data_IF_993738472834
#
_entry.id   IF_993738472834
#
_cell.length_a   1.000
_cell.length_b   1.000
_cell.length_c   1.000
_cell.angle_alpha   90.00
_cell.angle_beta   90.00
_cell.angle_gamma   90.00
#
_symmetry.space_group_name_H-M   'P 1'
#
loop_
_entity.id
_entity.type
_entity.pdbx_description
1 polymer ?
#
# COMPACT_ATOMS: atom_id res chain seq x y z
N UNK A 1 -11.53 -4.31 8.82
CA UNK A 1 -11.06 -5.32 8.31
C UNK A 1 -9.67 -5.87 9.45
N UNK A 2 -8.99 -4.92 9.21
CA UNK A 2 -6.92 -5.42 9.60
C UNK A 2 -6.87 -5.18 11.04
N UNK A 3 -7.53 -4.05 11.50
CA UNK A 3 -7.65 -3.54 12.55
C UNK A 3 -8.62 -5.04 13.61
N UNK A 4 -9.35 -5.50 13.19
CA UNK A 4 -9.83 -6.84 14.10
C UNK A 4 -9.15 -7.91 13.91
N UNK A 5 -8.34 -7.75 13.00
CA UNK A 5 -7.14 -8.82 12.68
C UNK A 5 -5.93 -8.97 13.77
N UNK A 6 -5.70 -7.93 14.69
CA UNK A 6 -4.62 -7.19 15.44
C UNK A 6 -3.74 -6.75 15.15
N UNK A 7 -4.04 -6.17 13.47
CA UNK A 7 -2.87 -4.99 13.22
C UNK A 7 -3.28 -3.22 13.49
N UNK A 8 -2.06 -3.25 13.67
CA UNK A 8 -1.55 -1.40 13.98
C UNK A 8 -2.42 -0.63 12.63
N UNK A 9 -3.24 -0.22 12.48
CA UNK A 9 -3.60 0.64 10.55
C UNK A 9 -3.18 1.96 11.11
N UNK A 10 -2.38 2.55 10.29
CA UNK A 10 -2.35 4.44 10.18
C UNK A 10 -3.20 4.35 8.93
N UNK A 11 -3.88 5.32 9.30
CA UNK A 11 -4.75 6.07 7.72
C UNK A 11 -4.39 7.24 7.04
N UNK A 12 -4.70 7.32 5.88
CA UNK A 12 -4.47 9.00 5.26
C UNK A 12 -5.19 8.50 4.09
N UNK A 13 -5.47 10.14 4.54
CA UNK A 13 -6.90 10.23 3.08
C UNK A 13 -6.62 10.36 1.81
N UNK A 14 -5.08 11.09 1.92
CA UNK A 14 -4.47 11.26 0.37
C UNK A 14 -3.14 10.66 0.52
N UNK A 15 -2.50 10.64 -1.03
CA UNK A 15 -0.78 10.73 -1.08
C UNK A 15 0.14 11.55 -0.52
N UNK A 16 -0.06 12.70 -0.16
CA UNK A 16 0.71 13.47 0.43
C UNK A 16 0.71 13.06 1.85
N UNK A 17 -0.50 12.79 2.62
CA UNK A 17 -0.90 12.80 3.86
C UNK A 17 0.38 11.02 3.98
N UNK A 18 -0.39 9.90 3.17
CA UNK A 18 0.40 8.97 3.16
C UNK A 18 2.06 9.29 3.30
N UNK A 19 2.52 9.55 2.47
CA UNK A 19 3.98 10.23 2.74
C UNK A 19 4.37 10.64 4.04
N UNK A 20 3.59 11.67 4.58
CA UNK A 20 3.80 12.23 5.86
C UNK A 20 3.97 11.20 7.02
N UNK A 21 2.75 9.88 7.22
CA UNK A 21 2.86 9.15 7.83
C UNK A 21 3.80 8.23 7.92
N UNK A 22 4.23 7.84 6.66
CA UNK A 22 5.36 7.00 6.52
C UNK A 22 6.67 7.54 6.69
N UNK A 23 6.78 8.96 6.75
CA UNK A 23 8.17 10.08 7.93
C UNK A 23 7.95 9.57 9.08
N UNK A 24 7.19 9.39 10.18
CA UNK A 24 6.72 9.71 10.94
C UNK A 24 6.65 7.96 11.72
N UNK A 25 6.05 7.22 10.95
CA UNK A 25 5.91 5.97 11.16
C UNK A 25 5.96 4.65 10.42
N UNK A 26 6.51 3.97 10.31
CA UNK A 26 7.45 2.51 9.41
C UNK A 26 6.31 1.67 9.06
N UNK A 27 5.33 1.45 9.26
CA UNK A 27 4.38 0.19 8.50
C UNK A 27 5.37 -0.80 7.93
N UNK A 28 4.52 -1.98 7.99
CA UNK A 28 5.12 -3.19 7.39
C UNK A 28 5.22 -3.21 5.75
N UNK A 29 3.87 -2.26 5.68
CA UNK A 29 3.29 -2.77 4.00
C UNK A 29 2.29 -1.60 3.85
N UNK A 30 2.58 -0.71 3.15
CA UNK A 30 1.16 -0.20 2.54
C UNK A 30 0.29 -0.33 1.51
N UNK A 31 -0.83 -0.44 1.75
CA UNK A 31 -2.41 -0.19 0.96
C UNK A 31 -2.84 0.65 0.42
N UNK A 32 -2.72 0.52 -1.20
CA UNK A 32 -2.60 2.16 -1.28
C UNK A 32 -3.99 2.17 -2.77
N UNK A 33 -4.88 2.35 -2.87
CA UNK A 33 -5.78 2.74 -4.08
C UNK A 33 -4.63 3.96 -5.01
N UNK A 34 -5.82 3.67 -6.88
CA UNK A 34 -4.93 4.56 -7.04
C UNK A 34 -5.65 5.60 -7.26
N UNK A 35 -6.88 5.93 -7.06
CA UNK A 35 -7.90 7.34 -7.02
C UNK A 35 -7.96 7.92 -5.71
N UNK A 36 -7.20 9.12 -5.78
CA UNK A 36 -7.03 9.80 -4.33
C UNK A 36 -6.59 11.34 -4.69
N UNK A 37 -7.63 12.04 -3.99
CA UNK A 37 -7.39 13.61 -3.87
C UNK A 37 -5.51 14.07 -4.05
N UNK A 38 -5.28 15.14 -4.39
CA UNK A 38 -3.90 15.71 -4.23
C UNK A 38 -3.05 14.64 -5.37
N UNK A 39 -2.67 13.21 -4.72
CA UNK A 39 -1.69 12.75 -5.30
C UNK A 39 -2.55 11.29 -5.20
N UNK A 40 -2.23 10.75 -6.53
CA UNK A 40 -2.91 9.26 -6.50
C UNK A 40 -2.08 7.94 -6.25
N UNK A 41 -2.15 6.75 -6.64
CA UNK A 41 -1.43 5.92 -5.69
C UNK A 41 -0.28 5.55 -6.73
N UNK A 42 0.13 5.45 -8.30
CA UNK A 42 0.91 6.18 -8.86
C UNK A 42 1.98 6.91 -8.77
N UNK A 43 1.67 8.41 -8.03
CA UNK A 43 2.32 9.06 -7.92
C UNK A 43 2.93 8.60 -6.69
N UNK A 44 2.27 7.98 -5.71
CA UNK A 44 2.68 7.86 -4.14
C UNK A 44 3.58 6.76 -4.68
N UNK A 45 3.28 5.69 -5.25
CA UNK A 45 4.37 4.66 -5.44
C UNK A 45 5.71 5.35 -5.42
N UNK A 46 5.62 5.64 -6.93
CA UNK A 46 7.06 6.89 -7.21
C UNK A 46 8.02 7.21 -6.22
N UNK A 47 7.01 8.32 -5.32
CA UNK A 47 7.57 9.03 -4.12
C UNK A 47 8.53 8.22 -2.94
N UNK A 48 7.67 6.91 -3.11
CA UNK A 48 8.00 5.90 -1.41
C UNK A 48 9.23 5.20 -2.95
N UNK A 49 9.68 4.69 -3.95
CA UNK A 49 10.84 4.32 -4.67
C UNK A 49 11.85 5.20 -4.88
N UNK A 50 11.40 6.23 -4.92
CA UNK A 50 12.54 7.92 -5.18
C UNK A 50 13.35 7.74 -3.62
N UNK A 51 12.47 7.72 -2.16
CA UNK A 51 13.02 7.79 -1.21
C UNK A 51 14.00 6.98 -0.61
N UNK A 52 15.53 7.01 -0.77
CA UNK A 52 16.40 5.67 -0.28
C UNK A 52 15.57 5.41 1.44
N UNK A 53 15.10 6.26 2.34
CA UNK A 53 14.66 5.59 3.35
C UNK A 53 13.47 4.86 3.63
N UNK A 54 12.75 5.24 2.24
CA UNK A 54 11.21 4.25 1.50
C UNK A 54 11.52 2.85 0.78
N UNK A 55 12.47 3.25 0.00
CA UNK A 55 12.91 2.02 -1.72
C UNK A 55 12.46 0.81 -1.41
N UNK A 56 12.46 0.08 -0.18
CA UNK A 56 12.15 -1.20 -0.20
C UNK A 56 10.88 -1.45 0.87
N UNK A 57 10.18 -0.82 1.14
CA UNK A 57 8.91 -0.52 1.29
C UNK A 57 7.23 -1.42 0.53
N UNK A 58 7.18 -2.50 1.14
CA UNK A 58 5.98 -3.15 -0.01
C UNK A 58 4.64 -2.44 -0.15
N UNK A 59 4.49 -2.49 -1.34
CA UNK A 59 3.02 -1.48 -1.76
C UNK A 59 2.25 -2.67 -2.55
N UNK A 60 1.12 -2.43 -2.10
CA UNK A 60 -0.29 -3.29 -2.58
C UNK A 60 -1.10 -2.52 -2.62
N UNK A 61 -1.31 -2.05 -4.45
CA UNK A 61 -2.50 -1.34 -4.72
C UNK A 61 -3.91 -2.15 -4.46
N UNK A 62 -4.85 -1.37 -4.11
CA UNK A 62 -5.82 -1.80 -3.87
C UNK A 62 -6.65 -1.06 -5.50
N UNK A 63 -7.36 -1.52 -6.27
CA UNK A 63 -8.17 -0.28 -7.11
C UNK A 63 -9.38 -1.02 -8.10
N UNK A 64 -10.45 -0.66 -8.11
CA UNK A 64 -11.33 -1.02 -9.49
C UNK A 64 -10.56 -0.54 -10.86
N UNK A 65 -9.61 -0.26 -11.32
CA UNK A 65 -8.60 -0.40 -12.60
C UNK A 65 -8.42 -1.38 -12.39
N UNK A 66 -8.92 -2.68 -13.05
CA UNK A 66 -8.35 -3.83 -13.35
C UNK A 66 -7.71 -3.96 -14.76
N UNK A 67 -7.53 -2.95 -15.29
CA UNK A 67 -7.19 -3.15 -16.74
C UNK A 67 -5.33 -3.56 -16.88
N UNK A 68 -5.02 -4.40 -17.85
CA UNK A 68 -3.92 -4.31 -17.98
C UNK A 68 -2.90 -3.69 -17.54
N UNK A 69 -2.86 -2.31 -18.63
CA UNK A 69 -1.98 -1.60 -18.76
C UNK A 69 -1.96 -1.03 -17.52
N UNK A 70 -2.91 -1.03 -16.21
CA UNK A 70 -3.04 -0.42 -15.54
C UNK A 70 -2.08 -1.46 -14.44
N UNK A 71 -1.99 -2.05 -14.29
CA UNK A 71 -1.28 -2.91 -14.00
C UNK A 71 0.22 -2.83 -14.27
N UNK A 72 0.11 -3.17 -15.62
CA UNK A 72 1.60 -2.80 -15.93
C UNK A 72 2.41 -1.89 -15.32
N UNK A 73 1.59 -0.41 -15.51
CA UNK A 73 1.93 0.39 -14.58
C UNK A 73 2.38 0.60 -13.47
N UNK A 74 1.83 -0.16 -12.81
CA UNK A 74 1.85 -0.25 -11.28
C UNK A 74 3.23 -0.83 -10.86
N UNK A 75 3.54 -2.03 -11.72
CA UNK A 75 4.27 -2.96 -11.81
C UNK A 75 5.71 -2.34 -12.12
N UNK A 76 5.74 -1.70 -13.13
CA UNK A 76 7.19 -0.58 -13.21
C UNK A 76 7.58 0.45 -12.72
N UNK A 77 5.92 0.90 -11.72
CA UNK A 77 6.96 2.08 -10.48
C UNK A 77 7.11 1.05 -9.46
N UNK A 78 7.23 -0.31 -9.53
CA UNK A 78 7.72 -1.18 -7.75
C UNK A 78 6.80 -1.47 -7.15
N UNK A 79 5.34 -1.57 -7.18
CA UNK A 79 4.59 -2.03 -6.85
C UNK A 79 4.23 -3.56 -7.07
N UNK A 80 4.27 -4.07 -5.22
CA UNK A 80 4.83 -5.49 -5.16
C UNK A 80 3.48 -6.27 -5.20
N UNK A 81 2.24 -6.08 -5.36
CA UNK A 81 1.39 -6.37 -5.63
C UNK A 81 -0.13 -5.60 -5.91
N UNK A 82 -0.77 -6.23 -6.74
CA UNK A 82 -1.82 -5.55 -7.26
C UNK A 82 -3.22 -6.53 -7.54
N UNK A 83 -4.31 -5.44 -6.63
CA UNK A 83 -5.56 -6.33 -6.11
C UNK A 83 -6.48 -5.33 -6.45
N UNK A 84 -7.67 -6.54 -7.34
CA UNK A 84 -8.42 -5.84 -7.73
C UNK A 84 -9.74 -5.67 -6.84
N UNK A 85 -10.92 -4.64 -7.40
CA UNK A 85 -12.16 -4.63 -6.66
C UNK A 85 -12.97 -5.06 -7.35
N UNK A 86 -13.85 -6.20 -6.76
CA UNK A 86 -13.96 -6.28 -5.08
C UNK A 86 -12.93 -7.63 -5.08
N UNK A 87 -12.25 -7.45 -4.01
CA UNK A 87 -11.43 -8.08 -3.46
C UNK A 87 -11.59 -9.26 -1.96
N UNK A 88 -11.27 -10.90 -2.05
CA UNK A 88 -11.34 -11.43 -1.08
C UNK A 88 -10.80 -11.28 0.47
N UNK A 89 -11.52 -11.37 1.58
CA UNK A 89 -10.71 -10.71 2.33
C UNK A 89 -9.74 -12.17 3.17
N UNK A 90 -9.87 -12.59 2.36
CA UNK A 90 -8.47 -13.62 2.52
C UNK A 90 -7.67 -13.65 1.86
N UNK A 91 -7.36 -13.04 0.24
CA UNK A 91 -6.85 -12.37 -0.46
C UNK A 91 -6.07 -11.83 0.34
N UNK A 92 -6.69 -10.22 0.42
CA UNK A 92 -5.83 -9.32 1.40
C UNK A 92 -5.26 -9.74 3.06
N UNK A 93 -5.72 -10.84 3.57
CA UNK A 93 -4.80 -10.53 4.56
C UNK A 93 -3.91 -12.17 4.30
N UNK A 94 -3.96 -12.82 3.52
CA UNK A 94 -2.69 -13.47 3.03
C UNK A 94 -1.59 -12.61 2.98
N UNK A 95 -1.59 -11.30 1.74
CA UNK A 95 -1.10 -10.64 1.53
C UNK A 95 -0.34 -9.87 2.15
N UNK A 96 -1.10 -8.97 3.30
CA UNK A 96 -0.63 -8.34 4.26
C UNK A 96 -0.04 -9.25 4.93
N UNK A 97 -0.09 -10.45 5.57
CA UNK A 97 0.31 -11.32 6.72
C UNK A 97 2.00 -11.56 6.09
N UNK A 98 2.00 -12.11 4.64
CA UNK A 98 3.55 -12.05 3.55
C UNK A 98 4.28 -11.22 3.91
N UNK A 99 3.80 -9.75 4.44
CA UNK A 99 4.68 -8.70 4.33
C UNK A 99 4.92 -8.13 5.98
N UNK A 100 4.07 -8.95 7.20
CA UNK A 100 4.11 -8.47 8.34
C UNK A 100 4.65 -9.35 9.09
N UNK A 101 4.82 -10.79 8.71
CA UNK A 101 5.21 -11.60 9.27
C UNK A 101 6.61 -11.83 10.00
N UNK A 102 7.72 -10.92 9.21
CA UNK A 102 9.01 -10.57 9.60
C UNK A 102 9.16 -9.63 11.05
N UNK A 103 8.49 -8.71 10.28
CA UNK A 103 7.74 -7.39 11.21
C UNK A 103 7.07 -7.07 12.34
N UNK A 104 6.61 -8.19 12.82
CA UNK A 104 5.35 -8.13 13.75
C UNK A 104 4.84 -7.23 14.20
N UNK A 105 3.47 -6.82 14.55
CA UNK A 105 3.12 -5.06 15.11
C UNK A 105 2.93 -4.13 14.22
N UNK A 106 4.32 -4.36 12.94
CA UNK A 106 4.18 -2.77 12.13
C UNK A 106 3.26 -2.60 11.97
N UNK A 107 3.03 -1.33 11.35
CA UNK A 107 1.47 -0.62 11.28
C UNK A 107 1.00 -1.60 9.55
N UNK A 108 0.17 -0.75 9.17
CA UNK A 108 -0.29 -0.78 7.64
C UNK A 108 -0.72 0.76 7.43
N UNK A 109 0.01 1.31 6.07
CA UNK A 109 -1.02 2.81 5.82
C UNK A 109 -2.31 2.06 4.50
N UNK A 110 -3.20 2.73 4.45
CA UNK A 110 -3.79 2.56 3.85
C UNK A 110 -4.42 3.77 3.48
#
# INVERSE_FOLDING_TARGET
>A
LLQREGYRVVLAADGLQALERLQEERPAVVLSDIEMPRMDGFDLARNIRADSALEDMPIIMITSRIAGKHREHAMELGVNNYLGKPYSEEELLSLVRSYTRAAAAQGVVA
#
